data_IF_589855424767
#
_entry.id   IF_589855424767
#
_cell.length_a   1.000
_cell.length_b   1.000
_cell.length_c   1.000
_cell.angle_alpha   90.00
_cell.angle_beta   90.00
_cell.angle_gamma   90.00
#
_symmetry.space_group_name_H-M   'P 1'
#
loop_
_entity.id
_entity.type
_entity.pdbx_description
1 polymer ?
#
# COMPACT_ATOMS: atom_id res chain seq x y z
N UNK A 1 -23.49 34.58 75.68
CA UNK A 1 -25.03 33.87 75.18
C UNK A 1 -23.56 33.43 73.62
N UNK A 2 -23.14 34.15 73.22
CA UNK A 2 -22.59 34.18 71.96
C UNK A 2 -21.85 32.96 71.78
N UNK A 3 -21.36 32.12 72.37
CA UNK A 3 -20.48 31.33 72.24
C UNK A 3 -21.11 29.97 71.79
N UNK A 4 -22.70 29.85 72.51
CA UNK A 4 -23.68 28.50 71.94
C UNK A 4 -24.28 28.47 70.97
N UNK A 5 -24.30 29.85 70.72
CA UNK A 5 -25.19 30.35 69.07
C UNK A 5 -24.17 29.90 67.76
N UNK A 6 -23.04 30.36 68.04
CA UNK A 6 -21.69 30.19 67.14
C UNK A 6 -21.45 28.91 66.74
N UNK A 7 -21.54 27.96 67.67
CA UNK A 7 -21.73 26.11 67.58
C UNK A 7 -22.80 25.58 67.00
N UNK A 8 -24.53 26.37 67.17
CA UNK A 8 -25.35 25.72 66.33
C UNK A 8 -25.12 26.26 65.23
N UNK A 9 -24.60 27.35 64.33
CA UNK A 9 -24.37 27.83 63.26
C UNK A 9 -23.12 27.55 62.51
N UNK A 10 -22.55 26.64 63.32
CA UNK A 10 -21.63 25.54 62.84
C UNK A 10 -21.88 24.58 62.18
N UNK A 11 -22.96 23.75 63.16
CA UNK A 11 -23.26 22.66 62.84
C UNK A 11 -24.16 22.50 61.96
N UNK A 12 -25.00 23.67 61.78
CA UNK A 12 -25.74 23.93 60.12
C UNK A 12 -25.02 23.98 59.15
N UNK A 13 -23.95 24.55 59.01
CA UNK A 13 -22.97 24.58 57.92
C UNK A 13 -22.18 23.32 57.60
N UNK A 14 -22.02 22.43 58.81
CA UNK A 14 -21.39 21.19 58.33
C UNK A 14 -22.49 20.18 57.70
N UNK A 15 -23.81 20.44 58.61
CA UNK A 15 -24.63 19.59 58.05
C UNK A 15 -25.15 19.84 56.69
N UNK A 16 -25.18 21.10 56.03
CA UNK A 16 -25.27 21.38 54.97
C UNK A 16 -24.06 20.96 53.61
N UNK A 17 -23.27 21.19 54.27
CA UNK A 17 -21.85 20.53 53.26
C UNK A 17 -21.93 19.15 53.10
N UNK A 18 -22.19 18.51 54.63
CA UNK A 18 -22.51 16.70 54.45
C UNK A 18 -23.58 16.55 53.26
N UNK A 19 -24.29 17.38 53.54
CA UNK A 19 -25.99 16.92 52.65
C UNK A 19 -25.48 17.30 51.07
N UNK A 20 -24.53 18.17 50.61
CA UNK A 20 -24.15 18.17 49.51
C UNK A 20 -23.29 17.55 48.87
N UNK A 21 -22.54 16.80 49.72
CA UNK A 21 -21.63 15.82 49.29
C UNK A 21 -21.99 14.33 49.47
N UNK A 22 -23.11 14.29 50.18
CA UNK A 22 -24.05 13.03 50.22
C UNK A 22 -25.10 13.26 48.84
N UNK A 23 -25.58 14.31 48.36
CA UNK A 23 -26.41 14.56 46.96
C UNK A 23 -25.72 14.49 45.40
N UNK A 24 -24.26 14.88 45.94
CA UNK A 24 -23.71 14.77 44.80
C UNK A 24 -22.96 12.89 44.69
N UNK A 25 -22.92 12.31 45.42
CA UNK A 25 -22.65 10.77 45.48
C UNK A 25 -23.99 10.54 44.80
N UNK A 26 -25.08 10.92 45.43
CA UNK A 26 -26.19 10.35 44.70
C UNK A 26 -26.71 10.88 43.52
N UNK A 27 -26.32 11.91 42.80
CA UNK A 27 -26.34 12.47 41.57
C UNK A 27 -26.37 11.38 40.54
N UNK A 28 -24.74 11.16 40.60
CA UNK A 28 -24.00 10.47 39.78
C UNK A 28 -25.04 9.06 39.95
N UNK A 29 -25.34 8.13 41.12
CA UNK A 29 -26.20 7.22 41.17
C UNK A 29 -26.96 7.14 40.44
N UNK A 30 -27.99 8.06 40.91
CA UNK A 30 -29.01 8.68 40.37
C UNK A 30 -29.49 8.53 39.16
N UNK A 31 -28.82 9.41 38.63
CA UNK A 31 -28.57 9.69 36.84
C UNK A 31 -28.23 8.13 36.48
N UNK A 32 -27.26 7.33 37.09
CA UNK A 32 -26.73 6.13 35.95
C UNK A 32 -28.00 5.25 36.88
N UNK A 33 -28.91 5.21 37.80
CA UNK A 33 -29.73 4.38 37.67
C UNK A 33 -31.32 5.11 36.94
N UNK A 34 -31.56 6.00 36.48
CA UNK A 34 -31.59 6.79 35.26
C UNK A 34 -31.61 6.10 33.93
N UNK A 35 -30.60 5.80 33.47
CA UNK A 35 -30.03 5.52 32.29
C UNK A 35 -30.77 4.37 32.36
N UNK A 36 -30.39 3.36 33.72
CA UNK A 36 -30.57 2.01 33.79
C UNK A 36 -32.10 1.60 33.34
N UNK A 37 -33.07 2.64 34.45
CA UNK A 37 -34.37 2.57 34.66
C UNK A 37 -34.89 3.39 33.02
N UNK A 38 -34.63 3.76 32.46
CA UNK A 38 -35.41 4.39 31.43
C UNK A 38 -35.43 3.64 30.29
N UNK A 39 -34.38 2.53 30.27
CA UNK A 39 -34.39 1.43 29.38
C UNK A 39 -34.80 1.74 27.83
N UNK A 40 -34.53 2.73 27.45
CA UNK A 40 -34.10 3.83 26.03
C UNK A 40 -32.66 2.85 25.51
N UNK A 41 -33.02 1.66 24.99
CA UNK A 41 -32.37 0.16 24.40
C UNK A 41 -32.18 -0.57 25.09
N UNK A 42 -32.92 -1.34 25.79
CA UNK A 42 -33.04 -3.02 26.16
C UNK A 42 -32.28 -3.44 26.73
N UNK A 43 -31.00 -2.48 27.31
CA UNK A 43 -29.04 -3.31 28.14
C UNK A 43 -29.25 -2.81 29.36
N UNK A 44 -28.45 -3.19 30.26
CA UNK A 44 -27.94 -2.75 31.03
C UNK A 44 -26.40 -1.72 30.82
N UNK A 45 -26.59 -0.12 31.06
CA UNK A 45 -25.82 0.16 30.64
C UNK A 45 -24.39 -0.23 31.35
N UNK A 46 -23.29 -0.09 30.73
CA UNK A 46 -22.24 -0.54 30.83
C UNK A 46 -21.09 0.37 30.05
N UNK A 47 -20.58 1.01 30.84
CA UNK A 47 -19.56 2.11 30.49
C UNK A 47 -18.56 1.73 29.93
N UNK A 48 -17.76 0.51 30.06
CA UNK A 48 -16.73 -0.12 29.21
C UNK A 48 -17.46 -0.67 28.05
N UNK A 49 -18.56 -1.00 27.80
CA UNK A 49 -19.18 -1.75 26.52
C UNK A 49 -19.66 -1.01 25.57
N UNK A 50 -20.29 -0.14 26.36
CA UNK A 50 -21.00 1.07 25.49
C UNK A 50 -19.88 1.90 24.72
N UNK A 51 -18.86 2.07 25.62
CA UNK A 51 -17.75 2.93 25.01
C UNK A 51 -17.07 2.43 24.00
N UNK A 52 -16.95 1.13 24.01
CA UNK A 52 -16.45 0.05 22.87
C UNK A 52 -17.28 0.18 21.57
N UNK A 53 -18.22 0.11 21.87
CA UNK A 53 -19.67 -0.01 20.59
C UNK A 53 -19.83 1.44 20.04
N UNK A 54 -19.41 2.43 21.01
CA UNK A 54 -19.48 3.82 20.06
C UNK A 54 -18.23 4.03 19.45
N UNK A 55 -17.01 3.70 19.75
CA UNK A 55 -15.54 3.18 19.31
C UNK A 55 -16.11 2.77 18.02
N UNK A 56 -16.77 1.56 17.73
CA UNK A 56 -16.61 0.84 16.53
C UNK A 56 -17.44 0.85 15.44
N UNK A 57 -18.66 1.89 16.24
CA UNK A 57 -19.91 3.03 15.26
C UNK A 57 -18.51 4.33 15.00
N UNK A 58 -18.29 4.36 15.37
CA UNK A 58 -17.21 5.91 14.91
C UNK A 58 -16.26 5.49 14.18
N UNK A 59 -15.42 4.29 14.33
CA UNK A 59 -14.59 3.44 13.27
C UNK A 59 -15.42 2.89 11.92
N UNK A 60 -16.30 2.44 11.83
CA UNK A 60 -16.70 1.82 10.98
C UNK A 60 -17.29 2.90 10.07
N UNK A 61 -17.69 4.26 10.65
CA UNK A 61 -18.09 5.62 9.64
C UNK A 61 -17.29 6.05 8.98
N UNK A 62 -15.72 6.13 9.66
CA UNK A 62 -14.27 6.78 9.80
C UNK A 62 -13.32 5.60 8.52
N UNK A 63 -13.68 4.54 8.57
CA UNK A 63 -12.97 3.40 7.58
C UNK A 63 -13.26 3.84 6.07
N UNK A 64 -12.85 4.26 5.35
CA UNK A 64 -13.27 4.22 3.92
C UNK A 64 -14.43 3.23 3.47
N UNK A 65 -14.74 4.04 3.03
CA UNK A 65 -15.67 2.39 2.52
C UNK A 65 -14.83 1.72 1.71
N UNK A 66 -14.08 1.94 0.88
CA UNK A 66 -13.12 0.71 -0.06
C UNK A 66 -12.41 -0.14 1.31
N UNK A 67 -11.96 0.00 2.40
CA UNK A 67 -11.37 -0.87 3.45
C UNK A 67 -12.57 -1.52 4.43
N UNK A 68 -13.60 -0.82 4.76
CA UNK A 68 -15.15 -1.63 5.45
C UNK A 68 -15.98 -2.23 4.72
N UNK A 69 -15.94 -2.25 3.43
CA UNK A 69 -16.67 -3.13 2.39
C UNK A 69 -16.16 -4.35 1.54
N UNK A 70 -14.64 -4.39 1.97
CA UNK A 70 -13.80 -5.28 1.91
C UNK A 70 -13.29 -5.21 -0.23
N UNK A 71 -13.57 -3.76 -0.25
CA UNK A 71 -12.85 -3.47 -2.00
C UNK A 71 -11.53 -3.72 -2.05
N UNK A 72 -10.63 -3.05 -1.07
CA UNK A 72 -9.25 -3.69 -1.39
C UNK A 72 -9.48 -4.84 -1.50
N UNK A 73 -9.90 -5.61 -0.55
CA UNK A 73 -9.63 -7.28 -0.56
C UNK A 73 -10.48 -7.83 -1.94
N UNK A 74 -11.68 -7.02 -2.40
CA UNK A 74 -12.05 -7.45 -3.66
C UNK A 74 -10.87 -7.15 -5.09
N UNK A 75 -10.64 -5.62 -4.87
CA UNK A 75 -9.74 -5.48 -6.15
C UNK A 75 -8.21 -6.26 -6.00
N UNK A 76 -7.89 -6.30 -5.16
CA UNK A 76 -6.77 -7.40 -4.74
C UNK A 76 -7.52 -8.62 -5.57
N UNK A 77 -8.26 -9.12 -4.83
CA UNK A 77 -9.17 -10.15 -5.56
C UNK A 77 -9.77 -10.02 -7.22
N UNK A 78 -10.15 -9.14 -7.46
CA UNK A 78 -10.30 -8.40 -8.48
C UNK A 78 -9.02 -8.81 -9.82
N UNK A 79 -7.36 -8.62 -9.36
CA UNK A 79 -6.32 -9.37 -9.57
C UNK A 79 -6.51 -11.04 -9.24
N UNK A 80 -7.59 -11.33 -10.21
CA UNK A 80 -8.48 -12.86 -9.97
C UNK A 80 -8.64 -13.72 -8.24
N UNK A 81 -8.01 -12.82 -7.37
CA UNK A 81 -7.95 -13.62 -6.34
C UNK A 81 -7.49 -15.02 -5.90
N UNK A 82 -6.86 -15.52 -7.12
CA UNK A 82 -5.74 -16.46 -6.98
C UNK A 82 -4.36 -15.30 -6.98
N UNK A 83 -3.68 -15.54 -5.96
CA UNK A 83 -2.19 -14.84 -5.64
C UNK A 83 -1.41 -16.31 -6.28
N UNK A 84 -1.60 -17.44 -6.99
CA UNK A 84 -0.57 -17.54 -8.22
C UNK A 84 -0.71 -16.83 -9.32
N UNK A 85 -1.97 -15.92 -9.47
CA UNK A 85 -2.06 -15.27 -11.01
C UNK A 85 -1.36 -13.63 -10.58
N UNK A 86 -1.24 -13.23 -9.54
CA UNK A 86 -0.02 -12.28 -9.35
C UNK A 86 1.02 -12.67 -8.90
N UNK A 87 1.87 -13.76 -8.09
CA UNK A 87 2.72 -13.97 -8.87
C UNK A 87 3.26 -14.71 -9.73
N UNK A 88 2.55 -14.88 -11.00
CA UNK A 88 2.95 -15.27 -12.22
C UNK A 88 3.05 -14.03 -13.05
N UNK A 89 1.85 -12.80 -12.62
CA UNK A 89 2.11 -11.62 -12.86
C UNK A 89 3.43 -11.01 -12.47
N UNK A 90 3.85 -11.01 -11.69
CA UNK A 90 5.19 -10.58 -11.16
C UNK A 90 6.52 -11.53 -11.76
N UNK A 91 6.45 -12.60 -12.03
CA UNK A 91 7.26 -13.29 -12.51
C UNK A 91 7.64 -13.13 -14.10
N UNK A 92 6.46 -12.74 -14.70
CA UNK A 92 6.24 -12.83 -16.20
C UNK A 92 7.07 -11.08 -16.20
N UNK A 93 6.84 -10.28 -15.12
CA UNK A 93 7.42 -8.82 -15.11
C UNK A 93 8.72 -8.60 -14.91
N UNK A 94 9.22 -9.81 -13.34
CA UNK A 94 10.66 -10.33 -13.57
C UNK A 94 11.44 -10.39 -14.87
N UNK A 95 11.01 -11.19 -15.64
CA UNK A 95 11.63 -11.91 -16.81
C UNK A 95 11.53 -11.32 -17.78
N UNK A 96 11.19 -9.79 -17.81
CA UNK A 96 11.70 -8.87 -18.77
C UNK A 96 13.31 -8.40 -18.53
N UNK A 97 13.20 -8.13 -19.70
CA UNK A 97 14.97 -7.97 -19.36
C UNK A 97 15.27 -6.27 -20.09
N UNK A 98 15.68 -5.38 -19.30
CA UNK A 98 15.57 -3.89 -19.67
C UNK A 98 17.25 -3.83 -20.21
N UNK A 99 17.73 -3.37 -21.44
CA UNK A 99 19.26 -2.88 -21.46
C UNK A 99 19.33 -1.75 -21.78
N UNK A 100 21.08 -1.21 -21.96
CA UNK A 100 21.03 -0.29 -22.14
C UNK A 100 22.21 -0.39 -24.01
N UNK A 101 21.92 0.27 -24.98
CA UNK A 101 22.96 -0.30 -25.84
C UNK A 101 24.32 0.66 -25.58
N UNK A 102 25.19 0.21 -26.10
CA UNK A 102 26.77 0.43 -26.15
C UNK A 102 27.27 0.59 -27.69
N UNK A 103 27.38 1.76 -27.92
CA UNK A 103 27.72 1.92 -29.02
C UNK A 103 29.05 2.17 -29.85
N UNK A 104 29.99 1.91 -29.19
CA UNK A 104 30.96 1.59 -29.83
C UNK A 104 31.31 1.45 -31.18
N UNK A 105 30.43 0.09 -31.21
CA UNK A 105 30.55 -0.22 -33.23
C UNK A 105 28.97 -0.63 -33.38
N UNK A 106 27.52 0.09 -32.73
CA UNK A 106 26.71 0.14 -32.89
C UNK A 106 26.34 -0.47 -34.84
N UNK A 107 25.60 -1.07 -35.08
CA UNK A 107 25.00 -1.23 -36.55
C UNK A 107 23.14 -1.22 -36.48
N UNK A 108 22.85 -1.55 -37.92
CA UNK A 108 21.53 -1.54 -37.86
C UNK A 108 21.09 -2.89 -37.50
N UNK A 109 21.81 -4.30 -37.47
CA UNK A 109 21.49 -5.54 -37.37
C UNK A 109 22.37 -5.93 -36.02
N UNK A 110 23.32 -5.00 -35.39
CA UNK A 110 24.30 -5.56 -34.72
C UNK A 110 24.24 -4.69 -33.81
N UNK A 111 24.54 -4.56 -32.11
CA UNK A 111 25.21 -3.80 -31.20
C UNK A 111 25.26 -4.40 -29.93
N UNK A 112 26.38 -4.33 -29.22
CA UNK A 112 26.63 -4.71 -27.87
C UNK A 112 25.65 -3.96 -26.50
N UNK A 113 25.40 -4.60 -25.46
CA UNK A 113 24.62 -3.89 -24.60
C UNK A 113 25.25 -4.34 -23.28
N UNK A 114 24.73 -3.05 -22.45
CA UNK A 114 25.25 -2.81 -20.97
C UNK A 114 23.61 -3.09 -20.54
N UNK A 115 23.96 -3.36 -18.54
CA UNK A 115 23.32 -3.39 -17.76
C UNK A 115 22.57 -4.51 -17.10
N UNK A 116 23.02 -6.06 -18.03
CA UNK A 116 23.13 -7.29 -17.51
C UNK A 116 24.34 -7.79 -17.44
N UNK A 117 24.01 -9.52 -17.13
CA UNK A 117 25.28 -10.48 -17.64
C UNK A 117 24.87 -11.72 -17.82
N UNK A 118 24.81 -11.92 -19.29
CA UNK A 118 24.47 -13.68 -19.57
C UNK A 118 25.53 -14.07 -20.44
N UNK A 119 25.83 -15.25 -19.86
CA UNK A 119 26.95 -16.02 -20.05
C UNK A 119 26.21 -17.48 -21.19
N UNK A 120 25.23 -17.47 -21.67
CA UNK A 120 24.48 -18.38 -22.90
C UNK A 120 24.69 -17.88 -23.96
N UNK A 121 25.00 -17.97 -25.11
CA UNK A 121 24.25 -17.94 -26.77
C UNK A 121 23.46 -18.18 -26.83
N UNK A 122 22.73 -17.06 -27.76
CA UNK A 122 21.17 -17.33 -27.77
C UNK A 122 19.60 -17.59 -27.43
N UNK A 123 20.44 -17.43 -25.92
CA UNK A 123 19.19 -17.49 -25.26
C UNK A 123 17.78 -16.23 -25.32
N UNK A 124 18.03 -15.12 -26.19
CA UNK A 124 16.92 -14.30 -26.18
C UNK A 124 17.10 -14.42 -27.87
N UNK A 125 16.97 -15.24 -28.50
CA UNK A 125 16.93 -15.54 -30.18
C UNK A 125 15.66 -15.98 -30.12
N UNK A 126 14.71 -15.33 -30.79
CA UNK A 126 13.58 -15.34 -31.77
C UNK A 126 12.31 -14.68 -30.05
N UNK A 127 13.00 -14.03 -29.55
CA UNK A 127 12.26 -13.04 -28.79
C UNK A 127 12.15 -11.58 -29.54
N UNK A 128 11.13 -10.33 -28.81
CA UNK A 128 10.99 -9.34 -29.20
C UNK A 128 11.71 -8.30 -28.48
N UNK A 129 12.60 -7.35 -29.15
CA UNK A 129 12.70 -6.20 -28.59
C UNK A 129 12.07 -5.12 -29.17
N UNK A 130 12.34 -3.93 -28.02
CA UNK A 130 11.21 -2.76 -28.32
C UNK A 130 12.31 -1.38 -27.50
N UNK A 131 12.70 -0.67 -28.50
CA UNK A 131 13.68 0.54 -28.32
C UNK A 131 12.25 1.57 -27.64
N UNK A 132 12.96 2.44 -26.20
CA UNK A 132 12.25 2.93 -25.55
C UNK A 132 12.45 4.67 -26.19
N UNK A 133 13.80 4.74 -26.61
CA UNK A 133 14.16 6.06 -26.87
C UNK A 133 14.98 6.19 -27.56
N UNK A 134 15.92 7.03 -28.35
CA UNK A 134 16.74 7.21 -29.25
C UNK A 134 15.76 7.61 -30.14
N UNK A 135 16.53 7.53 -31.74
CA UNK A 135 16.21 7.55 -33.35
C UNK A 135 15.51 6.58 -33.68
N UNK A 136 15.43 5.16 -32.78
CA UNK A 136 14.50 3.58 -32.99
C UNK A 136 13.32 3.88 -31.62
N UNK A 137 13.09 5.24 -30.99
CA UNK A 137 11.80 4.98 -30.24
C UNK A 137 10.64 4.46 -30.87
N UNK A 138 10.34 3.22 -30.01
CA UNK A 138 9.41 2.35 -30.35
C UNK A 138 9.32 1.84 -31.48
N UNK A 139 10.16 1.54 -32.04
CA UNK A 139 10.85 0.35 -33.17
C UNK A 139 10.69 -0.68 -32.14
N UNK A 140 10.34 -1.35 -32.84
CA UNK A 140 10.47 -3.20 -32.49
C UNK A 140 10.90 -4.32 -33.61
N UNK A 141 12.18 -5.19 -33.10
CA UNK A 141 12.58 -5.89 -34.20
C UNK A 141 12.62 -7.16 -33.60
N UNK A 142 12.71 -8.28 -33.97
CA UNK A 142 12.95 -9.22 -33.43
C UNK A 142 14.73 -9.86 -33.57
N UNK A 143 15.09 -10.72 -32.28
CA UNK A 143 16.29 -10.84 -31.97
C UNK A 143 16.73 -12.14 -32.67
N UNK A 144 18.11 -12.29 -33.62
CA UNK A 144 18.07 -13.13 -34.65
C UNK A 144 19.28 -14.23 -34.00
N UNK A 145 19.99 -13.59 -33.16
CA UNK A 145 21.03 -14.22 -32.40
C UNK A 145 21.64 -13.23 -30.85
N UNK A 146 22.46 -14.05 -30.22
CA UNK A 146 23.14 -13.08 -29.34
C UNK A 146 24.14 -13.78 -28.98
N UNK A 147 25.13 -13.32 -29.02
CA UNK A 147 26.77 -13.66 -28.25
C UNK A 147 27.21 -12.95 -26.90
N UNK A 148 27.39 -13.82 -25.82
CA UNK A 148 27.61 -13.65 -25.08
C UNK A 148 29.11 -12.97 -24.60
N UNK A 149 30.20 -13.40 -24.85
CA UNK A 149 31.27 -12.95 -24.90
C UNK A 149 32.52 -12.05 -26.18
N UNK A 150 32.23 -13.28 -26.91
CA UNK A 150 33.28 -12.57 -28.54
C UNK A 150 32.17 -11.78 -29.19
N UNK A 151 31.18 -11.14 -29.37
CA UNK A 151 30.40 -10.21 -30.47
C UNK A 151 31.40 -9.86 -31.31
N UNK A 152 31.48 -9.40 -32.49
CA UNK A 152 32.25 -8.31 -33.26
C UNK A 152 32.06 -6.88 -32.63
N UNK A 153 30.94 -6.94 -31.59
CA UNK A 153 30.35 -5.43 -31.58
C UNK A 153 30.76 -5.23 -29.95
N UNK A 154 31.25 -6.17 -29.54
CA UNK A 154 31.72 -6.69 -28.07
C UNK A 154 31.14 -7.87 -27.54
N UNK A 155 31.39 -7.86 -26.05
CA UNK A 155 30.35 -8.62 -25.06
C UNK A 155 29.16 -8.60 -25.17
N UNK A 156 28.07 -9.31 -24.76
CA UNK A 156 26.34 -9.46 -24.60
C UNK A 156 26.02 -8.65 -26.54
N UNK A 157 26.67 -9.00 -27.59
CA UNK A 157 25.98 -8.44 -28.30
C UNK A 157 24.40 -8.97 -29.18
N UNK A 158 23.46 -8.49 -29.22
CA UNK A 158 22.23 -8.51 -29.63
C UNK A 158 22.47 -8.16 -31.35
N UNK A 159 22.00 -9.72 -32.05
CA UNK A 159 21.75 -9.67 -33.33
C UNK A 159 20.67 -8.96 -33.20
N UNK A 160 19.77 -8.48 -34.37
CA UNK A 160 18.42 -8.08 -34.79
C UNK A 160 18.36 -8.03 -36.34
N UNK A 161 16.81 -8.33 -36.49
CA UNK A 161 16.70 -7.57 -37.97
C UNK A 161 16.93 -6.18 -38.05
N UNK A 162 17.17 -6.01 -39.69
CA UNK A 162 17.87 -4.65 -39.73
C UNK A 162 16.99 -3.50 -39.25
N UNK A 163 17.18 -2.69 -38.27
CA UNK A 163 16.72 -0.93 -37.64
C UNK A 163 16.44 -0.25 -39.01
N UNK A 164 15.74 1.02 -38.26
CA UNK A 164 15.87 2.00 -39.28
C UNK A 164 17.15 2.86 -39.15
N UNK A 165 17.18 2.87 -38.23
CA UNK A 165 18.44 3.63 -37.97
C UNK A 165 19.57 2.66 -36.98
N UNK A 166 21.06 2.86 -36.72
CA UNK A 166 21.83 2.06 -36.52
C UNK A 166 21.96 2.92 -34.59
N UNK A 167 21.38 2.03 -33.46
CA UNK A 167 20.78 2.95 -32.11
C UNK A 167 21.94 3.15 -31.73
N UNK A 168 22.03 4.63 -30.98
CA UNK A 168 22.80 5.79 -30.58
C UNK A 168 23.33 5.11 -29.00
N UNK A 169 24.40 5.26 -28.50
CA UNK A 169 25.20 5.08 -27.36
C UNK A 169 23.61 5.63 -26.21
N UNK A 170 23.96 4.94 -25.37
CA UNK A 170 22.83 5.02 -23.61
C UNK A 170 21.48 5.04 -24.25
N UNK A 171 21.10 4.33 -25.25
CA UNK A 171 19.97 4.14 -26.01
C UNK A 171 18.97 2.91 -24.55
N UNK A 172 18.16 3.19 -24.09
CA UNK A 172 17.18 2.03 -23.90
C UNK A 172 16.35 1.31 -24.56
N UNK A 173 16.83 -0.43 -24.67
CA UNK A 173 15.56 -1.27 -24.70
C UNK A 173 15.19 -2.48 -24.03
N UNK A 174 14.02 -2.70 -24.04
CA UNK A 174 13.54 -3.53 -23.81
C UNK A 174 13.31 -5.30 -24.01
N UNK A 175 13.67 -6.35 -23.94
CA UNK A 175 13.72 -7.17 -24.55
C UNK A 175 12.52 -8.30 -23.71
N UNK A 176 11.20 -8.74 -24.54
CA UNK A 176 10.25 -9.64 -23.73
C UNK A 176 10.37 -10.90 -23.79
#
# INVERSE_FOLDING_TARGET
LDTLRDKFVGITILSEWLSAIMGKQNADATALSEIRASGAGSGTYDPNTDSQEALLDDLGSRLPAALASGLMKGDMLAISGDTGAADRLEALMDSVLIITVNDASATLTAFAADGFTEAVDDIFKGRLMTFLDGANQFEQTDITGYDAADGPQGAQEFTVTALTAAPAEDVNAIVH
#
